data_IF_103198954350
#
_entry.id   IF_103198954350
#
_cell.length_a   1.000
_cell.length_b   1.000
_cell.length_c   1.000
_cell.angle_alpha   90.00
_cell.angle_beta   90.00
_cell.angle_gamma   90.00
#
_symmetry.space_group_name_H-M   'P 1'
#
loop_
_entity.id
_entity.type
_entity.pdbx_description
1 polymer ?
#
# COMPACT_ATOMS: atom_id res chain seq x y z
N UNK A 1 14.65 -10.22 -4.40
CA UNK A 1 13.15 -11.01 -3.81
C UNK A 1 13.11 -12.08 -2.35
N UNK A 2 14.38 -12.85 -2.93
CA UNK A 2 14.38 -14.09 -1.45
C UNK A 2 14.42 -13.49 -0.53
N UNK A 3 15.20 -12.89 -0.22
CA UNK A 3 15.92 -12.68 1.00
C UNK A 3 14.91 -11.60 1.55
N UNK A 4 13.89 -10.73 1.44
CA UNK A 4 12.83 -10.65 1.38
C UNK A 4 12.15 -10.99 2.49
N UNK A 5 11.60 -12.26 1.23
CA UNK A 5 10.94 -13.49 1.26
C UNK A 5 10.85 -14.03 2.71
N UNK A 6 12.26 -14.50 3.12
CA UNK A 6 13.00 -14.43 4.37
C UNK A 6 12.84 -14.00 5.67
N UNK A 7 12.93 -12.76 5.35
CA UNK A 7 12.32 -11.52 6.23
C UNK A 7 10.96 -11.89 6.53
N UNK A 8 9.85 -11.67 5.91
CA UNK A 8 8.82 -11.52 5.63
C UNK A 8 8.36 -13.04 6.58
N UNK A 9 8.26 -14.35 5.64
CA UNK A 9 8.47 -15.13 6.67
C UNK A 9 8.64 -14.71 8.16
N UNK A 10 10.39 -14.82 8.79
CA UNK A 10 10.72 -14.61 9.82
C UNK A 10 10.56 -15.92 10.61
N UNK A 11 11.24 -16.67 9.92
CA UNK A 11 11.19 -18.36 10.18
C UNK A 11 11.97 -18.63 11.72
N UNK A 12 10.70 -19.13 12.89
CA UNK A 12 11.50 -19.35 14.24
C UNK A 12 10.16 -18.39 14.61
N UNK A 13 9.59 -17.60 14.49
CA UNK A 13 8.81 -16.90 15.20
C UNK A 13 7.40 -16.10 14.36
N UNK A 14 7.82 -15.76 12.93
CA UNK A 14 6.47 -15.64 12.26
C UNK A 14 6.21 -13.93 12.83
N UNK A 15 4.94 -13.15 12.04
CA UNK A 15 4.43 -12.39 12.50
C UNK A 15 3.17 -11.87 13.48
N UNK A 16 3.31 -11.05 14.70
CA UNK A 16 2.04 -11.46 16.21
C UNK A 16 0.86 -10.73 15.14
N UNK A 17 0.63 -10.48 13.91
CA UNK A 17 -0.39 -9.38 12.89
C UNK A 17 -0.34 -9.99 11.54
N UNK A 18 -1.26 -9.67 10.82
CA UNK A 18 -1.62 -9.71 9.84
C UNK A 18 -1.30 -8.02 8.54
N UNK A 19 -0.61 -8.28 7.56
CA UNK A 19 -0.20 -6.89 7.01
C UNK A 19 0.23 -7.15 5.39
N UNK A 20 -0.31 -6.27 4.87
CA UNK A 20 0.25 -5.98 2.88
C UNK A 20 1.64 -5.14 3.42
N UNK A 21 2.34 -5.45 2.83
CA UNK A 21 3.65 -4.73 2.09
C UNK A 21 3.93 -4.60 0.63
N UNK A 22 4.37 -3.16 -0.15
CA UNK A 22 4.36 -3.39 -1.26
C UNK A 22 5.43 -2.88 -1.51
N UNK A 23 6.54 -3.30 -2.46
CA UNK A 23 7.85 -3.39 -2.70
C UNK A 23 8.03 -3.05 -3.70
N UNK A 24 9.37 -2.49 -4.31
CA UNK A 24 9.92 -2.77 -5.75
C UNK A 24 11.58 -2.60 -5.43
N UNK A 25 12.37 -3.24 -6.03
CA UNK A 25 13.59 -3.27 -6.10
C UNK A 25 14.69 -2.31 -7.42
N UNK A 26 15.00 -1.62 -7.00
CA UNK A 26 15.88 -0.52 -7.79
C UNK A 26 16.94 -1.01 -8.06
N UNK A 27 17.48 -2.03 -7.78
CA UNK A 27 18.84 -2.90 -8.53
C UNK A 27 18.00 -4.37 -8.84
N UNK A 28 17.69 -4.32 -10.02
CA UNK A 28 17.15 -5.26 -10.76
C UNK A 28 17.89 -5.02 -12.13
N UNK A 29 17.65 -6.32 -13.29
CA UNK A 29 17.59 -6.47 -14.46
C UNK A 29 16.63 -6.58 -15.27
N UNK A 30 16.15 -5.80 -16.38
CA UNK A 30 15.04 -5.62 -16.91
C UNK A 30 13.59 -4.67 -16.68
N UNK A 31 12.81 -4.66 -16.95
CA UNK A 31 11.95 -3.96 -16.70
C UNK A 31 11.69 -3.88 -15.09
N UNK A 32 11.31 -2.62 -14.28
CA UNK A 32 10.92 -2.55 -12.66
C UNK A 32 9.03 -3.15 -12.58
N UNK A 33 9.26 -3.94 -11.73
CA UNK A 33 8.23 -4.65 -10.90
C UNK A 33 7.95 -4.19 -9.89
N UNK A 34 6.70 -4.53 -9.50
CA UNK A 34 6.35 -4.25 -8.25
C UNK A 34 5.79 -5.44 -7.97
N UNK A 35 5.80 -5.60 -6.20
CA UNK A 35 5.42 -6.49 -5.47
C UNK A 35 5.02 -6.16 -4.56
N UNK A 36 3.52 -6.77 -4.23
CA UNK A 36 2.46 -6.83 -2.69
C UNK A 36 3.09 -8.16 -1.85
N UNK A 37 3.19 -8.01 -0.80
CA UNK A 37 3.29 -9.20 -0.09
C UNK A 37 2.30 -9.38 1.25
N UNK A 38 0.97 -9.94 0.84
CA UNK A 38 0.26 -10.30 2.16
C UNK A 38 1.25 -11.64 3.14
N UNK A 39 1.40 -10.71 4.83
CA UNK A 39 1.99 -11.99 5.86
C UNK A 39 0.67 -12.02 6.77
N UNK A 40 0.26 -13.04 7.78
CA UNK A 40 -0.70 -13.30 8.15
C UNK A 40 0.30 -13.53 9.19
N UNK A 41 -0.22 -14.18 10.53
CA UNK A 41 0.15 -14.04 11.90
C UNK A 41 0.64 -15.84 12.13
N UNK A 42 1.64 -15.91 12.53
CA UNK A 42 1.99 -17.38 12.50
C UNK A 42 1.17 -17.97 13.83
N UNK A 43 0.25 -18.31 13.57
CA UNK A 43 -1.02 -19.15 14.82
C UNK A 43 -0.61 -20.28 15.23
N UNK A 44 0.02 -21.27 13.99
CA UNK A 44 0.25 -22.99 14.26
C UNK A 44 1.39 -23.47 13.81
N UNK A 45 2.32 -22.14 13.20
CA UNK A 45 3.23 -22.37 12.50
C UNK A 45 4.82 -21.81 12.90
N UNK A 46 5.74 -21.85 12.20
CA UNK A 46 7.09 -21.86 12.59
C UNK A 46 7.65 -20.44 11.75
N UNK A 47 6.67 -20.29 10.75
CA UNK A 47 6.71 -18.69 10.32
C UNK A 47 5.50 -18.48 9.77
N UNK A 48 5.39 -17.25 9.47
CA UNK A 48 4.30 -16.64 8.52
C UNK A 48 3.97 -17.49 7.43
N UNK A 49 2.60 -17.38 7.50
CA UNK A 49 1.86 -17.42 6.13
C UNK A 49 2.09 -16.33 4.98
N UNK A 50 2.14 -16.41 4.38
CA UNK A 50 2.58 -15.39 3.01
C UNK A 50 1.86 -15.55 1.57
N UNK A 51 1.43 -14.65 0.89
CA UNK A 51 0.92 -14.53 -0.67
C UNK A 51 1.71 -12.82 -0.96
N UNK A 52 2.44 -13.70 -2.59
CA UNK A 52 2.94 -12.75 -3.40
C UNK A 52 2.66 -12.80 -4.73
N UNK A 53 1.93 -11.45 -4.44
CA UNK A 53 1.84 -11.13 -6.05
C UNK A 53 2.87 -9.92 -6.87
N UNK A 54 3.03 -10.47 -8.17
CA UNK A 54 3.98 -9.53 -8.60
C UNK A 54 3.57 -8.74 -10.00
N UNK A 55 3.80 -7.56 -9.98
CA UNK A 55 2.97 -6.68 -10.96
C UNK A 55 4.13 -5.89 -12.10
N UNK A 56 3.45 -6.51 -13.57
CA UNK A 56 4.95 -6.00 -14.42
C UNK A 56 4.17 -4.70 -14.84
N UNK A 57 5.21 -4.01 -16.05
CA UNK A 57 4.54 -2.63 -16.52
C UNK A 57 3.09 -2.76 -16.85
N UNK A 58 1.90 -1.89 -16.79
CA UNK A 58 0.74 -1.93 -17.22
C UNK A 58 -0.08 -2.48 -16.17
N UNK A 59 0.66 -3.40 -15.14
CA UNK A 59 -0.45 -3.36 -13.62
C UNK A 59 -0.68 -2.77 -12.98
N UNK A 60 -1.64 -2.84 -12.25
CA UNK A 60 -1.88 -2.17 -11.02
C UNK A 60 -2.60 -2.62 -9.93
N UNK A 61 -2.59 -1.97 -8.55
CA UNK A 61 -2.67 -2.97 -7.45
C UNK A 61 -3.45 -1.19 -6.71
N UNK A 62 -4.39 -2.03 -5.88
CA UNK A 62 -5.19 -1.12 -4.83
C UNK A 62 -4.83 -2.21 -3.60
N UNK A 63 -3.99 -2.06 -2.89
CA UNK A 63 -4.94 -2.62 -1.26
C UNK A 63 -4.99 -1.90 -0.42
N UNK A 64 -5.66 -2.13 0.68
CA UNK A 64 -6.46 -1.64 1.98
C UNK A 64 -5.75 -2.26 3.28
N UNK A 65 -6.46 -2.24 4.10
CA UNK A 65 -6.17 -2.80 5.19
C UNK A 65 -6.80 -4.72 5.61
N UNK A 66 -7.27 -5.28 4.48
CA UNK A 66 -7.56 -6.55 4.10
C UNK A 66 -6.75 -7.50 3.53
N UNK A 67 -7.11 -8.92 4.08
CA UNK A 67 -6.66 -9.96 2.74
C UNK A 67 -7.18 -9.81 1.74
N UNK A 68 -6.65 -9.91 0.79
CA UNK A 68 -7.18 -9.99 -0.77
C UNK A 68 -6.62 -11.52 -1.35
N UNK A 69 -5.65 -12.08 -0.78
CA UNK A 69 -5.23 -13.52 -1.05
C UNK A 69 -5.22 -14.37 0.01
N UNK A 70 -4.96 -14.20 1.07
CA UNK A 70 -4.80 -15.26 2.32
C UNK A 70 -6.21 -15.27 2.96
N UNK A 71 -7.16 -15.27 2.29
CA UNK A 71 -8.26 -15.37 2.35
C UNK A 71 -9.31 -16.68 3.21
N UNK A 72 -7.93 -17.30 4.00
CA UNK A 72 -8.16 -18.80 4.79
C UNK A 72 -7.62 -18.12 6.03
N UNK A 73 -6.83 -17.01 6.40
CA UNK A 73 -6.90 -16.70 7.90
C UNK A 73 -7.74 -15.52 7.93
N UNK A 74 -8.34 -16.04 9.23
CA UNK A 74 -9.45 -15.26 10.01
C UNK A 74 -9.32 -13.73 10.07
N UNK A 75 -9.81 -12.83 9.73
CA UNK A 75 -9.82 -11.14 9.81
C UNK A 75 -10.81 -11.00 11.28
N UNK A 76 -10.42 -9.89 12.44
CA UNK A 76 -11.24 -9.60 13.18
C UNK A 76 -12.19 -8.35 12.28
N UNK A 77 -13.58 -8.31 12.70
CA UNK A 77 -14.70 -7.64 12.52
C UNK A 77 -14.59 -5.88 13.28
N UNK A 78 -14.96 -5.25 12.32
CA UNK A 78 -14.78 -3.74 12.99
C UNK A 78 -14.56 -2.96 12.05
N UNK A 79 -14.49 -1.24 12.09
CA UNK A 79 -13.98 -0.04 11.59
C UNK A 79 -13.03 -0.37 10.72
N UNK A 80 -11.84 -0.67 10.78
CA UNK A 80 -10.93 -1.01 10.15
C UNK A 80 -11.08 -1.33 8.14
N UNK A 81 -11.97 -2.99 8.65
CA UNK A 81 -12.29 -3.68 7.67
C UNK A 81 -13.63 -2.87 7.34
N UNK A 82 -14.32 -2.59 7.67
CA UNK A 82 -15.79 -1.47 6.89
C UNK A 82 -14.64 -0.60 6.33
N UNK A 83 -14.11 0.11 7.04
CA UNK A 83 -13.38 1.10 6.28
C UNK A 83 -12.16 0.14 4.86
N UNK A 84 -11.94 -0.52 4.95
CA UNK A 84 -11.29 -1.40 4.17
C UNK A 84 -12.04 -2.01 2.62
N UNK A 85 -13.17 -2.33 3.27
CA UNK A 85 -14.63 -2.70 2.30
C UNK A 85 -14.92 -1.72 1.46
N UNK A 86 -15.13 -0.43 2.21
CA UNK A 86 -15.66 0.93 1.50
C UNK A 86 -14.58 1.14 0.44
N UNK A 87 -13.69 1.09 0.52
CA UNK A 87 -12.32 1.64 0.04
C UNK A 87 -12.06 0.67 -1.16
N UNK A 88 -11.92 -0.51 -1.00
CA UNK A 88 -12.36 -0.85 -2.17
C UNK A 88 -13.51 -0.69 -3.47
N UNK A 89 -14.57 -1.01 -2.56
CA UNK A 89 -15.59 -1.03 -3.42
C UNK A 89 -15.49 0.64 -4.13
N UNK A 90 -15.22 1.45 -3.55
CA UNK A 90 -14.82 2.76 -4.00
C UNK A 90 -14.14 2.98 -5.11
N UNK A 91 -13.01 2.44 -5.02
CA UNK A 91 -12.03 2.27 -6.23
C UNK A 91 -12.54 1.40 -7.42
N UNK A 92 -13.20 0.73 -7.08
CA UNK A 92 -13.84 -0.76 -8.44
C UNK A 92 -14.79 0.64 -9.45
N UNK A 93 -15.66 1.44 -8.54
CA UNK A 93 -16.42 2.30 -9.48
C UNK A 93 -15.57 3.69 -10.19
N UNK A 94 -14.18 3.79 -9.99
CA UNK A 94 -13.09 4.53 -10.46
C UNK A 94 -12.77 4.35 -11.38
N UNK A 95 -12.02 4.95 -12.47
CA UNK A 95 -10.94 4.17 -13.35
C UNK A 95 -9.11 3.81 -12.75
N UNK A 96 -9.17 2.89 -13.27
CA UNK A 96 -7.93 2.60 -13.10
C UNK A 96 -6.96 3.92 -13.31
N UNK A 97 -5.80 3.62 -12.45
CA UNK A 97 -4.93 4.79 -12.23
C UNK A 97 -3.85 4.60 -13.88
N UNK A 98 -3.60 5.30 -14.86
CA UNK A 98 -2.64 5.07 -15.68
C UNK A 98 -1.40 6.16 -15.68
N UNK A 99 -1.34 6.80 -14.97
CA UNK A 99 -0.52 8.01 -14.38
C UNK A 99 -0.38 8.29 -13.43
N UNK A 100 0.51 9.48 -12.55
CA UNK A 100 0.86 9.76 -11.53
C UNK A 100 -0.25 10.33 -11.36
N UNK A 101 -0.88 11.87 -11.72
CA UNK A 101 -2.10 12.10 -11.77
C UNK A 101 -3.40 11.50 -11.27
N UNK A 102 -3.30 10.64 -12.09
CA UNK A 102 -4.38 9.77 -11.77
C UNK A 102 -4.63 9.18 -10.46
N UNK A 103 -3.49 8.40 -10.21
CA UNK A 103 -3.09 7.59 -9.13
C UNK A 103 -3.29 8.77 -7.56
N UNK A 104 -2.85 9.80 -8.26
CA UNK A 104 -2.97 11.03 -6.65
C UNK A 104 -4.86 11.22 -6.72
N UNK A 105 -5.10 11.92 -7.73
CA UNK A 105 -6.34 12.12 -8.10
C UNK A 105 -7.08 10.54 -7.30
N UNK A 106 -6.91 9.08 -7.78
CA UNK A 106 -7.51 8.02 -6.79
C UNK A 106 -7.72 7.87 -5.36
N UNK A 107 -6.52 8.58 -4.82
CA UNK A 107 -5.81 8.00 -2.97
C UNK A 107 -6.32 9.59 -2.54
N UNK A 108 -6.82 10.58 -3.63
CA UNK A 108 -7.38 12.06 -2.49
C UNK A 108 -9.01 11.61 -3.08
N UNK A 109 -9.87 11.48 -3.65
CA UNK A 109 -11.12 10.87 -3.57
C UNK A 109 -11.83 10.69 -2.31
N UNK A 110 -12.74 11.71 -2.09
CA UNK A 110 -13.45 12.13 -0.61
C UNK A 110 -15.07 11.77 -0.94
N UNK A 111 -15.50 11.21 -1.82
CA UNK A 111 -16.89 10.94 -2.68
C UNK A 111 -17.40 10.03 -1.14
N UNK A 112 -16.91 8.92 -0.80
CA UNK A 112 -17.17 7.94 0.45
C UNK A 112 -17.07 8.90 1.63
N UNK A 113 -18.28 10.11 1.75
CA UNK A 113 -17.77 11.10 3.36
C UNK A 113 -17.63 10.37 4.47
N UNK A 114 -17.79 8.62 4.71
CA UNK A 114 -17.46 8.26 5.59
C UNK A 114 -16.25 7.37 5.86
N UNK A 115 -15.90 7.24 4.76
CA UNK A 115 -14.70 6.45 4.83
C UNK A 115 -13.78 6.62 3.41
N UNK A 116 -13.61 8.12 3.49
CA UNK A 116 -12.39 8.35 2.21
C UNK A 116 -11.56 8.00 2.11
N UNK A 117 -10.71 8.23 1.32
CA UNK A 117 -9.26 7.28 0.76
C UNK A 117 -8.22 8.66 1.96
N UNK A 118 -8.55 9.71 1.77
CA UNK A 118 -7.69 10.89 2.21
C UNK A 118 -8.66 11.13 3.83
N UNK A 119 -8.19 10.93 4.52
CA UNK A 119 -9.05 11.18 6.02
C UNK A 119 -8.46 12.80 6.50
N UNK A 120 -9.47 13.41 6.30
CA UNK A 120 -9.19 14.74 7.24
C UNK A 120 -9.40 14.58 8.61
N UNK A 121 -9.87 13.75 9.32
CA UNK A 121 -10.76 13.49 10.64
C UNK A 121 -11.80 14.42 10.90
N UNK A 122 -12.48 14.17 11.08
CA UNK A 122 -13.88 14.46 11.36
C UNK A 122 -14.40 13.94 12.70
N UNK A 123 -15.36 14.38 13.09
CA UNK A 123 -16.28 14.25 14.62
C UNK A 123 -16.22 12.56 15.06
N UNK A 124 -17.18 12.41 13.80
CA UNK A 124 -17.39 10.80 13.79
C UNK A 124 -15.85 9.64 12.78
N UNK A 125 -15.25 10.44 12.37
CA UNK A 125 -14.20 9.73 11.77
C UNK A 125 -12.74 10.26 12.85
N UNK A 126 -12.72 9.38 13.88
CA UNK A 126 -11.48 9.12 14.63
C UNK A 126 -10.43 9.17 14.48
N UNK A 127 -10.05 8.75 12.92
CA UNK A 127 -8.72 8.09 11.85
C UNK A 127 -8.56 9.38 11.56
N UNK A 128 -7.21 10.00 11.06
CA UNK A 128 -6.87 10.88 9.97
C UNK A 128 -5.65 10.29 9.27
N UNK A 129 -5.64 10.21 8.33
CA UNK A 129 -4.12 10.65 7.07
C UNK A 129 -3.23 11.13 7.72
N UNK A 130 -2.28 10.79 8.34
CA UNK A 130 -1.47 11.85 8.77
C UNK A 130 -0.52 12.40 7.68
N UNK A 131 -0.02 11.34 6.57
CA UNK A 131 0.75 12.26 5.44
C UNK A 131 0.19 11.09 3.92
N UNK A 132 0.26 11.85 2.74
CA UNK A 132 0.28 10.87 1.82
C UNK A 132 1.52 10.93 0.66
N UNK A 133 2.31 10.33 -0.05
CA UNK A 133 2.87 10.23 -0.43
C UNK A 133 3.20 9.24 -1.15
N UNK A 134 4.07 9.59 -2.44
CA UNK A 134 4.35 9.06 -3.82
C UNK A 134 5.91 8.79 -4.26
N UNK A 135 6.22 7.47 -4.47
CA UNK A 135 7.52 7.32 -5.28
C UNK A 135 7.71 7.23 -6.48
N UNK A 136 8.01 8.40 -7.48
CA UNK A 136 8.33 8.28 -8.57
C UNK A 136 9.45 7.66 -8.89
N UNK A 137 9.69 6.23 -9.15
CA UNK A 137 11.10 5.64 -9.64
C UNK A 137 11.87 6.02 -11.03
N UNK A 138 11.15 6.57 -11.68
CA UNK A 138 11.42 7.29 -13.13
C UNK A 138 11.98 8.14 -13.17
N UNK A 139 11.32 9.29 -11.98
CA UNK A 139 12.21 11.19 -11.71
C UNK A 139 13.45 10.81 -10.26
N UNK A 140 13.03 9.25 -9.70
CA UNK A 140 13.64 9.36 -8.66
C UNK A 140 13.51 10.29 -7.58
N UNK A 141 12.27 10.32 -7.32
CA UNK A 141 11.40 11.50 -6.11
C UNK A 141 10.68 10.59 -4.99
N UNK A 142 10.57 11.56 -4.22
CA UNK A 142 9.56 11.07 -2.85
C UNK A 142 9.21 12.52 -2.86
N UNK A 143 7.71 12.68 -3.56
CA UNK A 143 6.47 13.53 -3.11
C UNK A 143 5.91 13.39 -2.26
N UNK A 144 5.91 13.95 -0.94
CA UNK A 144 4.87 14.41 0.47
C UNK A 144 4.40 15.51 0.68
N UNK A 145 2.52 14.99 1.09
CA UNK A 145 1.52 15.88 0.95
C UNK A 145 1.35 15.73 2.77
N UNK A 146 0.75 16.88 3.77
CA UNK A 146 0.69 16.41 4.67
C UNK A 146 -1.26 16.92 4.72
N UNK A 147 -1.67 17.38 3.75
CA UNK A 147 -3.29 17.34 3.55
C UNK A 147 -3.56 16.74 2.41
N UNK A 148 -4.57 16.89 1.89
CA UNK A 148 -5.20 15.88 1.27
C UNK A 148 -5.28 16.92 -0.45
N UNK A 149 -3.94 15.94 -1.17
CA UNK A 149 -3.75 16.53 -2.50
C UNK A 149 -4.28 17.35 -3.72
N UNK A 150 -6.25 16.56 -3.43
CA UNK A 150 -6.89 17.81 -4.21
C UNK A 150 -6.99 19.00 -4.07
N UNK A 151 -7.03 19.34 -2.93
CA UNK A 151 -6.48 20.89 -2.20
C UNK A 151 -5.41 21.78 -2.14
N UNK A 152 -4.42 20.67 -2.10
CA UNK A 152 -2.82 21.12 -1.13
C UNK A 152 -1.53 21.21 -2.32
N UNK A 153 -0.86 22.18 -2.68
CA UNK A 153 0.65 21.20 -3.27
C UNK A 153 1.14 20.63 -1.76
N UNK A 154 2.10 19.69 -2.73
CA UNK A 154 3.36 18.61 -2.09
C UNK A 154 3.73 19.58 -0.87
N UNK A 155 4.37 19.22 0.20
CA UNK A 155 4.79 20.06 1.40
C UNK A 155 6.45 19.78 0.97
N UNK A 156 7.14 18.44 0.21
CA UNK A 156 8.32 18.50 0.14
C UNK A 156 8.07 17.35 -0.87
N UNK A 157 9.22 17.64 -1.77
CA UNK A 157 9.95 16.27 -2.51
C UNK A 157 11.50 16.25 -2.15
N UNK A 158 11.25 14.97 -1.70
CA UNK A 158 12.81 14.47 -1.52
C UNK A 158 13.48 13.65 -2.86
N UNK A 159 14.60 13.99 -3.47
CA UNK A 159 15.58 13.01 -4.03
C UNK A 159 15.45 12.00 -3.44
N UNK A 160 15.53 10.64 -4.58
CA UNK A 160 16.00 9.08 -4.42
C UNK A 160 17.48 8.91 -4.66
N UNK A 161 18.62 8.84 -4.07
CA UNK A 161 19.59 8.49 -4.40
C UNK A 161 20.12 7.52 -3.99
N UNK A 162 20.50 6.97 -5.30
CA UNK A 162 20.91 5.16 -4.77
C UNK A 162 22.29 5.42 -5.16
N UNK A 163 23.29 4.75 -4.20
CA UNK A 163 24.42 5.00 -4.42
C UNK A 163 25.16 3.53 -4.44
N UNK A 164 25.65 2.56 -5.04
CA UNK A 164 25.76 1.65 -5.43
C UNK A 164 27.17 1.50 -5.47
N UNK A 165 27.83 0.77 -4.64
CA UNK A 165 29.10 -0.02 -4.65
C UNK A 165 29.12 -1.19 -5.99
N UNK A 166 29.62 -0.45 -7.08
CA UNK A 166 29.78 -1.41 -8.35
C UNK A 166 30.71 -2.56 -7.62
#
# INVERSE_FOLDING_TARGET
MEAAQQILRDRGTGSADGFSVNMSFTRQEGDHLFHNAEVGPAQDTDESPMSILTLSPGEHLLHTNKFLRLTHIPEEEGLCMTSSDHRHARAAQLPAPDNREDLVTLLSDTEDAMYPFFREGSAEDYVKTVAFGVFDLLKRTWTIWMRNPKSSDPLLEIPLLFTWNT
#
